data_IF_506417187934
#
_entry.id   IF_506417187934
#
_cell.length_a   1.000
_cell.length_b   1.000
_cell.length_c   1.000
_cell.angle_alpha   90.00
_cell.angle_beta   90.00
_cell.angle_gamma   90.00
#
_symmetry.space_group_name_H-M   'P 1'
#
loop_
_entity.id
_entity.type
_entity.pdbx_description
1 polymer ?
#
# COMPACT_ATOMS: atom_id res chain seq x y z
N UNK A 1 5.75 22.00 -30.45
CA UNK A 1 4.60 21.29 -29.16
C UNK A 1 5.30 19.44 -29.02
N UNK A 2 6.16 19.02 -30.34
CA UNK A 2 6.37 17.19 -29.63
C UNK A 2 7.89 17.50 -28.77
N UNK A 3 8.22 18.53 -28.54
CA UNK A 3 9.43 18.72 -27.57
C UNK A 3 8.87 18.88 -26.29
N UNK A 4 7.58 19.32 -25.99
CA UNK A 4 7.39 19.84 -24.66
C UNK A 4 6.68 18.22 -24.26
N UNK A 5 5.60 17.56 -25.06
CA UNK A 5 5.07 16.09 -24.58
C UNK A 5 5.79 14.69 -24.62
N UNK A 6 7.28 14.97 -25.62
CA UNK A 6 8.36 14.71 -24.99
C UNK A 6 9.28 14.43 -23.48
N UNK A 7 9.29 15.61 -23.17
CA UNK A 7 9.82 16.90 -21.77
C UNK A 7 8.40 15.89 -20.93
N UNK A 8 6.96 15.71 -21.28
CA UNK A 8 6.56 15.47 -20.05
C UNK A 8 6.38 13.86 -19.39
N UNK A 9 6.56 13.64 -20.83
CA UNK A 9 6.92 11.36 -21.16
C UNK A 9 8.15 11.15 -20.11
N UNK A 10 8.93 11.86 -20.51
CA UNK A 10 10.30 11.67 -19.97
C UNK A 10 10.83 12.15 -18.64
N UNK A 11 9.41 13.04 -17.92
CA UNK A 11 10.16 13.42 -16.88
C UNK A 11 9.64 13.14 -15.93
N UNK A 12 10.21 12.34 -14.45
CA UNK A 12 10.14 11.78 -13.47
C UNK A 12 8.83 12.29 -12.52
N UNK A 13 8.31 13.52 -12.75
CA UNK A 13 7.45 14.45 -11.97
C UNK A 13 6.20 14.20 -12.22
N UNK A 14 5.47 13.78 -13.27
CA UNK A 14 4.05 13.56 -13.88
C UNK A 14 3.85 12.04 -12.82
N UNK A 15 4.85 11.23 -12.82
CA UNK A 15 4.58 9.57 -12.40
C UNK A 15 4.71 10.10 -11.21
N UNK A 16 5.90 10.68 -10.07
CA UNK A 16 5.81 10.80 -9.01
C UNK A 16 4.24 11.76 -8.29
N UNK A 17 3.68 12.13 -8.97
CA UNK A 17 2.24 12.69 -8.78
C UNK A 17 1.08 12.00 -8.60
N UNK A 18 1.02 11.48 -10.25
CA UNK A 18 0.62 10.56 -10.05
C UNK A 18 0.81 8.88 -9.37
N UNK A 19 1.82 8.58 -9.13
CA UNK A 19 2.05 7.13 -7.76
C UNK A 19 1.28 7.69 -6.71
N UNK A 20 1.74 9.16 -6.23
CA UNK A 20 1.36 9.96 -5.06
C UNK A 20 0.10 9.43 -4.86
N UNK A 21 -0.84 10.57 -5.74
CA UNK A 21 -1.74 10.50 -5.77
C UNK A 21 -2.76 9.53 -5.38
N UNK A 22 -2.16 7.74 -6.22
CA UNK A 22 -2.80 6.96 -5.72
C UNK A 22 -2.60 6.43 -4.72
N UNK A 23 -1.41 6.52 -4.30
CA UNK A 23 -1.08 5.82 -3.13
C UNK A 23 -1.84 6.18 -2.23
N UNK A 24 -1.88 7.55 -1.55
CA UNK A 24 -2.62 8.60 -1.06
C UNK A 24 -4.08 8.58 -1.32
N UNK A 25 -4.89 8.42 -2.17
CA UNK A 25 -6.35 8.01 -2.84
C UNK A 25 -6.64 6.57 -2.23
N UNK A 26 -5.84 5.77 -2.44
CA UNK A 26 -6.35 4.13 -2.33
C UNK A 26 -6.30 3.69 -0.93
N UNK A 27 -5.25 4.48 -0.07
CA UNK A 27 -5.26 4.45 1.60
C UNK A 27 -6.47 4.73 2.51
N UNK A 28 -6.89 6.50 1.54
CA UNK A 28 -7.94 7.22 2.22
C UNK A 28 -8.93 6.61 2.01
N UNK A 29 -9.63 6.16 1.06
CA UNK A 29 -11.12 5.61 0.70
C UNK A 29 -10.49 4.23 1.08
N UNK A 30 -10.03 2.94 1.33
CA UNK A 30 -10.12 1.37 1.54
C UNK A 30 -9.95 1.91 3.12
N UNK A 31 -9.35 2.76 3.93
CA UNK A 31 -9.33 2.82 5.27
C UNK A 31 -10.86 3.77 5.97
N UNK A 32 -10.84 4.48 5.32
CA UNK A 32 -11.82 5.41 5.89
C UNK A 32 -13.14 5.45 5.21
N UNK A 33 -13.77 5.01 3.90
CA UNK A 33 -14.79 4.73 3.70
C UNK A 33 -15.21 3.40 2.95
N UNK A 34 -14.43 2.83 2.43
CA UNK A 34 -14.64 1.41 1.84
C UNK A 34 -14.98 0.56 3.40
N UNK A 35 -13.74 0.92 4.17
CA UNK A 35 -13.48 -0.80 5.52
C UNK A 35 -14.99 0.10 6.50
N UNK A 36 -15.54 1.12 6.50
CA UNK A 36 -16.29 1.46 7.75
C UNK A 36 -17.53 0.91 7.02
N UNK A 37 -17.90 1.06 5.87
CA UNK A 37 -19.43 1.05 5.12
C UNK A 37 -19.23 -0.57 5.04
N UNK A 38 -18.46 -1.23 4.65
CA UNK A 38 -18.47 -2.42 4.62
C UNK A 38 -18.90 -3.32 6.11
N UNK A 39 -17.69 -2.97 6.96
CA UNK A 39 -18.56 -2.99 8.12
C UNK A 39 -20.50 -3.06 8.64
N UNK A 40 -20.20 -1.67 8.39
CA UNK A 40 -22.27 -1.46 8.48
C UNK A 40 -23.06 -2.16 8.04
N UNK A 41 -22.39 -2.86 6.35
CA UNK A 41 -23.28 -2.94 5.11
C UNK A 41 -23.73 -5.01 5.07
N UNK A 42 -22.46 -5.62 5.73
CA UNK A 42 -22.46 -6.87 5.25
C UNK A 42 -21.96 -7.36 6.50
N UNK A 43 -22.51 -8.66 5.91
CA UNK A 43 -22.34 -9.68 7.19
C UNK A 43 -21.04 -10.38 7.86
N UNK A 44 -20.55 -10.97 8.66
CA UNK A 44 -19.29 -11.19 9.10
C UNK A 44 -18.31 -12.18 8.30
N UNK A 45 -19.31 -13.27 7.69
CA UNK A 45 -18.54 -14.33 6.59
C UNK A 45 -18.48 -13.36 5.21
N UNK A 46 -18.69 -12.86 4.54
CA UNK A 46 -19.03 -11.94 3.82
C UNK A 46 -17.58 -11.03 3.72
N UNK A 47 -17.98 -10.11 4.79
CA UNK A 47 -16.59 -9.44 4.96
C UNK A 47 -15.40 -9.79 5.25
N UNK A 48 -15.51 -10.66 5.75
CA UNK A 48 -14.05 -11.67 6.00
C UNK A 48 -13.25 -12.13 4.76
N UNK A 49 -14.52 -12.70 3.83
CA UNK A 49 -14.63 -13.18 2.07
C UNK A 49 -14.05 -12.24 1.34
N UNK A 50 -14.02 -11.15 1.71
CA UNK A 50 -13.89 -9.87 0.97
C UNK A 50 -12.96 -9.64 1.41
N UNK A 51 -12.23 -8.89 2.79
CA UNK A 51 -11.27 -8.64 2.70
C UNK A 51 -9.77 -9.53 2.43
N UNK A 52 -10.09 -11.09 2.68
CA UNK A 52 -8.92 -12.00 2.62
C UNK A 52 -8.52 -11.92 0.73
N UNK A 53 -9.56 -11.41 -0.08
CA UNK A 53 -9.10 -11.16 -1.31
C UNK A 53 -8.48 -9.44 -1.57
N UNK A 54 -8.92 -8.42 -1.13
CA UNK A 54 -8.75 -6.92 -1.09
C UNK A 54 -7.41 -6.57 -0.35
N UNK A 55 -7.23 -7.07 0.48
CA UNK A 55 -6.21 -6.91 1.29
C UNK A 55 -4.57 -7.46 1.04
N UNK A 56 -4.69 -8.51 -0.01
CA UNK A 56 -3.08 -8.92 -0.63
C UNK A 56 -2.89 -7.94 -1.33
N UNK A 57 -3.95 -7.56 -2.23
CA UNK A 57 -3.81 -6.50 -3.46
C UNK A 57 -3.62 -5.11 -2.47
N UNK A 58 -4.18 -4.60 -1.41
CA UNK A 58 -3.97 -3.05 -1.05
C UNK A 58 -2.70 -3.44 -0.52
N UNK A 59 -1.94 -4.10 0.67
CA UNK A 59 -0.85 -4.33 1.10
C UNK A 59 -0.01 -4.31 -0.20
N UNK A 60 0.26 -5.32 -1.24
CA UNK A 60 0.75 -5.01 -2.37
C UNK A 60 0.93 -3.61 -2.54
N UNK A 61 -0.23 -3.13 -3.57
CA UNK A 61 0.43 -1.98 -3.34
C UNK A 61 1.24 -0.76 -2.49
N UNK A 62 0.29 -1.04 -1.31
CA UNK A 62 1.48 0.20 0.02
C UNK A 62 3.22 -0.67 -0.14
N UNK A 63 3.23 -1.95 -0.67
CA UNK A 63 4.55 -2.47 -0.76
C UNK A 63 5.99 -1.78 -1.99
N UNK A 64 4.76 -2.22 -3.22
CA UNK A 64 5.26 -1.53 -4.26
C UNK A 64 5.51 0.00 -4.60
N UNK A 65 4.31 0.27 -4.58
CA UNK A 65 4.09 1.90 -4.70
C UNK A 65 5.30 2.93 -3.72
N UNK A 66 5.69 2.93 -2.70
CA UNK A 66 6.56 3.54 -2.02
C UNK A 66 7.81 3.39 -2.83
N UNK A 67 8.39 2.26 -3.18
CA UNK A 67 9.08 2.18 -3.96
C UNK A 67 9.19 2.71 -5.23
N UNK A 68 8.33 2.29 -5.77
CA UNK A 68 7.92 3.46 -7.13
C UNK A 68 8.64 4.87 -6.75
N UNK A 69 8.05 5.17 -6.07
CA UNK A 69 7.75 7.16 -5.33
C UNK A 69 9.28 7.09 -5.08
N UNK A 70 10.27 6.17 -4.81
CA UNK A 70 11.60 5.99 -4.34
C UNK A 70 12.29 6.44 -5.53
N UNK A 71 11.77 5.34 -6.57
CA UNK A 71 12.33 5.11 -7.97
C UNK A 71 12.17 6.86 -8.60
N UNK A 72 10.87 7.68 -8.84
CA UNK A 72 10.67 8.08 -9.38
C UNK A 72 10.45 9.73 -8.82
N UNK A 73 11.80 9.84 -7.58
CA UNK A 73 11.87 11.05 -7.07
C UNK A 73 12.32 12.05 -7.62
N UNK A 74 11.53 13.49 -7.98
CA UNK A 74 12.15 14.20 -8.66
C UNK A 74 13.39 15.46 -8.14
N UNK A 75 14.32 14.93 -8.67
CA UNK A 75 15.52 15.28 -7.65
C UNK A 75 15.32 17.32 -8.66
N UNK A 76 16.06 18.40 -7.61
CA UNK A 76 15.73 19.70 -7.83
C UNK A 76 16.95 19.89 -8.25
N UNK A 77 17.77 20.70 -9.39
CA UNK A 77 18.97 21.19 -9.45
C UNK A 77 19.18 22.78 -8.81
N UNK A 78 18.31 23.49 -8.53
CA UNK A 78 18.11 24.66 -7.69
C UNK A 78 18.20 24.53 -6.20
N UNK A 79 18.27 23.14 -6.01
CA UNK A 79 18.37 23.11 -4.21
C UNK A 79 19.86 21.71 -4.15
N UNK A 80 20.35 21.69 -5.26
CA UNK A 80 21.16 20.60 -5.34
C UNK A 80 20.89 19.22 -5.34
N UNK A 81 19.64 19.01 -5.49
CA UNK A 81 19.21 17.49 -5.21
C UNK A 81 19.06 16.99 -6.42
N UNK A 82 19.76 15.53 -6.65
CA UNK A 82 20.18 14.72 -7.97
C UNK A 82 18.17 14.11 -7.99
N UNK A 83 18.23 13.82 -9.52
CA UNK A 83 17.29 13.26 -9.97
C UNK A 83 16.92 11.58 -9.19
N UNK A 84 16.44 11.07 -8.63
CA UNK A 84 16.03 9.65 -8.21
C UNK A 84 16.56 8.95 -6.82
N UNK A 85 16.80 8.09 -6.85
CA UNK A 85 17.00 7.72 -5.60
C UNK A 85 18.32 8.14 -5.27
N UNK A 86 19.38 8.47 -5.82
CA UNK A 86 20.53 9.39 -5.07
C UNK A 86 20.23 10.81 -4.51
N UNK A 87 18.84 11.23 -4.80
CA UNK A 87 18.41 12.82 -4.39
C UNK A 87 17.88 12.48 -2.64
N UNK A 88 17.20 10.94 -2.66
CA UNK A 88 16.69 10.16 -1.36
C UNK A 88 18.07 10.03 -0.58
N UNK A 89 19.34 10.34 -0.82
CA UNK A 89 20.35 9.80 0.21
C UNK A 89 20.70 11.06 0.62
N UNK A 90 20.38 12.35 0.29
CA UNK A 90 20.98 13.86 0.66
C UNK A 90 20.37 13.94 2.13
N UNK A 91 20.91 14.59 3.36
CA UNK A 91 20.88 14.95 4.64
C UNK A 91 19.48 15.25 4.69
N UNK A 92 18.49 16.29 3.86
CA UNK A 92 17.34 16.85 4.41
C UNK A 92 17.02 15.79 3.47
N UNK A 93 16.51 15.02 2.39
CA UNK A 93 15.73 14.21 2.52
C UNK A 93 15.51 13.01 2.91
N UNK A 94 16.69 12.64 3.65
CA UNK A 94 16.43 10.99 4.37
C UNK A 94 15.59 11.39 5.50
N UNK A 95 14.95 12.27 6.30
CA UNK A 95 14.24 12.29 7.43
C UNK A 95 13.17 12.43 6.71
N UNK A 96 12.63 13.48 5.62
CA UNK A 96 11.47 13.72 5.18
C UNK A 96 10.83 12.92 4.69
N UNK A 97 11.63 12.11 3.77
CA UNK A 97 11.07 11.38 2.78
C UNK A 97 11.54 10.02 2.36
N UNK A 98 12.87 9.60 2.80
CA UNK A 98 13.45 8.09 2.85
C UNK A 98 12.83 7.25 3.68
N UNK A 99 12.84 8.21 4.97
CA UNK A 99 12.24 7.72 6.39
C UNK A 99 10.50 6.87 6.15
N UNK A 100 9.72 8.07 5.67
CA UNK A 100 8.72 7.73 5.45
C UNK A 100 8.16 6.65 4.36
N UNK A 101 8.75 6.88 3.32
CA UNK A 101 8.80 5.39 2.49
C UNK A 101 9.45 4.51 2.80
N UNK A 102 10.30 4.47 3.45
CA UNK A 102 10.98 2.70 4.18
C UNK A 102 10.11 2.28 5.09
N UNK A 103 10.00 3.27 5.76
CA UNK A 103 8.74 2.47 6.91
C UNK A 103 7.14 2.04 6.10
N UNK A 104 6.80 2.91 5.39
CA UNK A 104 5.74 2.28 4.67
C UNK A 104 5.75 0.82 3.89
N UNK A 105 6.98 0.70 3.34
CA UNK A 105 7.28 -0.40 2.31
C UNK A 105 7.42 -1.60 3.43
N UNK A 106 8.48 -1.00 4.16
CA UNK A 106 8.58 -2.18 6.00
C UNK A 106 7.41 -2.74 6.37
N UNK A 107 6.29 -1.58 6.32
CA UNK A 107 5.19 -2.13 7.09
C UNK A 107 4.38 -2.91 6.36
N UNK A 108 4.05 -2.46 4.58
CA UNK A 108 3.30 -3.15 3.69
C UNK A 108 3.85 -4.05 3.62
N UNK A 109 5.25 -4.99 3.90
CA UNK A 109 5.93 -6.00 3.68
C UNK A 109 5.20 -6.79 4.78
N UNK A 110 5.47 -6.54 6.12
CA UNK A 110 5.49 -7.03 7.13
C UNK A 110 3.70 -7.69 7.21
N UNK A 111 2.29 -6.63 6.62
CA UNK A 111 1.38 -6.76 6.54
C UNK A 111 0.95 -7.75 6.00
N UNK A 112 1.75 -8.03 4.25
CA UNK A 112 1.52 -8.77 3.79
C UNK A 112 2.12 -10.50 3.61
N UNK A 113 3.10 -10.47 4.28
CA UNK A 113 4.11 -11.37 4.57
C UNK A 113 3.81 -12.40 5.85
N UNK A 114 3.52 -11.36 6.37
CA UNK A 114 3.69 -12.09 8.01
C UNK A 114 2.27 -12.22 8.94
N UNK A 115 1.28 -11.07 8.46
CA UNK A 115 -0.11 -11.09 9.15
C UNK A 115 -1.23 -11.02 8.26
N UNK A 116 -0.97 -11.40 7.17
CA UNK A 116 -2.22 -11.93 6.31
C UNK A 116 -2.15 -13.58 6.29
N UNK A 117 -0.91 -13.97 6.29
CA UNK A 117 -0.94 -15.84 6.14
C UNK A 117 -1.54 -16.40 7.66
N UNK A 118 -1.19 -16.02 8.93
CA UNK A 118 -1.80 -15.53 9.83
C UNK A 118 -3.17 -15.39 10.58
N UNK A 119 -3.23 -14.74 9.84
CA UNK A 119 -4.85 -13.87 9.73
C UNK A 119 -5.92 -14.93 9.38
N UNK A 120 -5.61 -15.38 7.72
CA UNK A 120 -6.09 -16.37 7.41
C UNK A 120 -5.84 -18.30 8.03
N UNK A 121 -4.59 -18.46 8.73
CA UNK A 121 -4.48 -19.37 9.17
C UNK A 121 -5.95 -19.85 10.37
N UNK A 122 -5.85 -18.34 11.43
CA UNK A 122 -6.92 -18.67 12.58
C UNK A 122 -7.97 -18.25 11.85
N UNK A 123 -8.36 -17.90 10.91
CA UNK A 123 -10.11 -18.00 10.36
C UNK A 123 -10.26 -19.07 9.69
N UNK A 124 -9.61 -20.15 9.23
CA UNK A 124 -9.54 -21.33 9.43
C UNK A 124 -10.29 -22.28 10.15
N UNK A 125 -8.52 -22.01 11.55
CA UNK A 125 -8.83 -23.21 12.75
C UNK A 125 -10.36 -22.86 13.10
N UNK A 126 -10.74 -21.70 12.97
CA UNK A 126 -12.16 -21.07 13.55
C UNK A 126 -13.29 -21.86 13.13
N UNK A 127 -13.34 -21.67 11.59
CA UNK A 127 -14.19 -22.36 10.90
C UNK A 127 -14.68 -23.96 11.72
N UNK A 128 -12.89 -24.27 11.73
CA UNK A 128 -12.94 -25.88 11.56
C UNK A 128 -13.27 -26.38 12.82
N UNK A 129 -13.26 -25.22 14.22
CA UNK A 129 -13.88 -25.25 15.65
C UNK A 129 -15.37 -25.28 15.83
N UNK A 130 -15.78 -24.17 14.59
CA UNK A 130 -17.42 -24.47 14.98
C UNK A 130 -18.10 -25.06 13.79
N UNK A 131 -17.34 -25.87 13.35
CA UNK A 131 -17.99 -27.10 12.81
C UNK A 131 -17.79 -28.49 13.57
N UNK A 132 -16.99 -28.90 14.52
CA UNK A 132 -16.87 -29.70 15.22
C UNK A 132 -17.13 -29.71 16.64
N UNK A 133 -17.79 -28.32 17.12
CA UNK A 133 -18.73 -27.59 18.64
C UNK A 133 -20.14 -28.67 18.29
N UNK A 134 -20.75 -28.45 16.91
CA UNK A 134 -21.71 -28.27 16.38
C UNK A 134 -21.78 -30.27 16.00
N UNK A 135 -21.09 -30.99 15.61
CA UNK A 135 -20.81 -32.06 15.57
C UNK A 135 -21.19 -33.14 17.38
N UNK A 136 -20.53 -32.63 18.11
CA UNK A 136 -20.41 -32.95 19.55
C UNK A 136 -21.58 -32.52 20.04
N UNK A 137 -22.34 -31.77 19.63
CA UNK A 137 -23.75 -31.24 20.15
C UNK A 137 -25.08 -32.21 19.74
N UNK A 138 -24.75 -32.86 18.55
CA UNK A 138 -26.06 -33.50 18.56
C UNK A 138 -25.62 -35.20 18.60
#
# INVERSE_FOLDING_TARGET
MASTAKAVAFSPAPYHIITYGTLLGTTFFHTFINGIVMFRTVDRPSFSAIQQKLFPIYFGLQTVLPGVLALTYPGNTLIGLSNGPAGLVSEFARWHSLLPISIMALTGAVNLLVFLPLTVEVMKQRRGQGASIFMESI
#
